data_IF_129820917717
#
_entry.id   IF_129820917717
#
_cell.length_a   1.000
_cell.length_b   1.000
_cell.length_c   1.000
_cell.angle_alpha   90.00
_cell.angle_beta   90.00
_cell.angle_gamma   90.00
#
_symmetry.space_group_name_H-M   'P 1'
#
loop_
_entity.id
_entity.type
_entity.pdbx_description
1 polymer ?
#
# COMPACT_ATOMS: atom_id res chain seq x y z
N UNK A 1 -20.85 -33.71 -26.88
CA UNK A 1 -20.51 -32.42 -26.33
C UNK A 1 -21.43 -32.01 -25.50
N UNK A 2 -21.87 -31.98 -24.28
CA UNK A 2 -22.69 -32.26 -23.59
C UNK A 2 -22.49 -30.14 -23.57
N UNK A 3 -24.02 -29.62 -23.72
CA UNK A 3 -24.27 -28.22 -23.02
C UNK A 3 -24.33 -27.79 -21.62
N UNK A 4 -23.84 -29.09 -20.82
CA UNK A 4 -23.87 -28.93 -18.78
C UNK A 4 -22.38 -28.58 -19.49
N UNK A 5 -21.39 -29.46 -20.15
CA UNK A 5 -20.31 -29.01 -19.51
C UNK A 5 -19.66 -27.94 -20.33
N UNK A 6 -20.16 -27.41 -21.60
CA UNK A 6 -19.99 -26.04 -21.89
C UNK A 6 -20.41 -24.71 -20.93
N UNK A 7 -21.45 -24.87 -19.86
CA UNK A 7 -21.99 -24.16 -19.25
C UNK A 7 -20.97 -23.88 -17.65
N UNK A 8 -20.64 -24.98 -17.34
CA UNK A 8 -19.70 -25.37 -16.62
C UNK A 8 -18.27 -24.33 -17.09
N UNK A 9 -17.94 -24.72 -18.25
CA UNK A 9 -16.37 -23.86 -18.23
C UNK A 9 -16.60 -22.61 -18.11
N UNK A 10 -18.13 -21.97 -18.60
CA UNK A 10 -18.41 -20.37 -18.67
C UNK A 10 -18.30 -20.12 -17.78
N UNK A 11 -19.10 -21.07 -16.82
CA UNK A 11 -19.03 -20.05 -15.23
C UNK A 11 -17.86 -20.56 -14.56
N UNK A 12 -17.26 -21.66 -14.13
CA UNK A 12 -15.96 -21.56 -14.11
C UNK A 12 -14.89 -20.16 -14.72
N UNK A 13 -14.99 -19.85 -15.85
CA UNK A 13 -14.21 -18.70 -16.64
C UNK A 13 -14.97 -17.19 -15.67
N UNK A 14 -16.11 -17.33 -15.76
CA UNK A 14 -17.06 -15.84 -14.96
C UNK A 14 -16.56 -15.72 -13.89
N UNK A 15 -16.43 -17.15 -12.97
CA UNK A 15 -15.40 -16.80 -11.13
C UNK A 15 -14.79 -16.61 -11.29
N UNK A 16 -13.30 -16.96 -11.85
CA UNK A 16 -12.28 -16.23 -12.37
C UNK A 16 -12.22 -15.31 -13.13
N UNK A 17 -12.96 -14.27 -13.73
CA UNK A 17 -12.79 -12.95 -14.30
C UNK A 17 -13.35 -12.16 -13.04
N UNK A 18 -13.95 -12.02 -12.06
CA UNK A 18 -14.37 -11.01 -11.07
C UNK A 18 -12.95 -10.52 -10.39
N UNK A 19 -12.46 -9.77 -10.78
CA UNK A 19 -11.07 -9.33 -9.89
C UNK A 19 -11.83 -9.12 -8.42
N UNK A 20 -11.07 -9.59 -7.57
CA UNK A 20 -11.47 -9.36 -6.37
C UNK A 20 -10.74 -7.40 -6.13
N UNK A 21 -12.02 -6.49 -6.26
CA UNK A 21 -11.52 -5.25 -5.68
C UNK A 21 -10.61 -5.18 -4.71
N UNK A 22 -9.16 -4.94 -4.69
CA UNK A 22 -8.48 -3.84 -3.63
C UNK A 22 -9.02 -3.60 -2.42
N UNK A 23 -10.31 -3.51 -1.89
CA UNK A 23 -10.54 -3.05 -0.82
C UNK A 23 -10.61 -4.07 0.63
N UNK A 24 -11.31 -3.53 1.80
CA UNK A 24 -10.85 -4.49 2.74
C UNK A 24 -12.17 -5.20 2.20
N UNK A 25 -11.71 -6.64 2.71
CA UNK A 25 -12.81 -7.76 2.52
C UNK A 25 -14.16 -7.40 3.74
N UNK A 26 -15.45 -8.25 3.61
CA UNK A 26 -16.68 -7.34 4.27
C UNK A 26 -16.41 -7.90 5.61
N UNK A 27 -16.76 -6.78 6.65
CA UNK A 27 -16.35 -6.71 8.37
C UNK A 27 -14.98 -6.19 8.80
N UNK A 28 -13.91 -6.13 7.65
CA UNK A 28 -12.56 -5.95 7.85
C UNK A 28 -12.48 -4.85 8.28
N UNK A 29 -13.27 -3.75 8.10
CA UNK A 29 -12.93 -2.40 8.39
C UNK A 29 -12.91 -2.18 10.10
N UNK A 30 -11.96 -1.22 10.43
CA UNK A 30 -11.81 -1.03 11.93
C UNK A 30 -11.33 -0.09 12.25
N UNK A 31 -11.79 0.73 13.26
CA UNK A 31 -10.68 2.09 14.39
C UNK A 31 -9.33 0.81 14.52
N UNK A 32 -8.11 1.84 14.39
CA UNK A 32 -7.30 1.08 14.89
C UNK A 32 -5.95 2.11 14.32
N UNK A 33 -5.30 2.00 15.29
CA UNK A 33 -3.51 2.60 15.06
C UNK A 33 -2.08 1.77 14.03
N UNK A 34 -1.59 2.74 13.38
CA UNK A 34 -0.52 1.93 12.89
C UNK A 34 1.15 3.16 12.95
N UNK A 35 2.15 2.79 12.82
CA UNK A 35 3.18 3.55 13.25
C UNK A 35 3.49 4.33 11.82
N UNK A 36 3.25 5.95 11.89
CA UNK A 36 3.47 6.59 10.89
C UNK A 36 4.88 7.60 10.76
N UNK A 37 6.42 7.39 10.19
CA UNK A 37 6.70 8.51 10.34
C UNK A 37 7.77 7.92 12.23
N UNK A 38 7.68 6.98 12.39
CA UNK A 38 7.94 6.85 13.74
C UNK A 38 6.89 7.52 14.96
N UNK A 39 5.47 8.04 14.51
CA UNK A 39 4.36 8.58 15.32
C UNK A 39 3.14 7.48 15.36
N UNK A 40 2.72 7.66 16.32
CA UNK A 40 1.50 6.96 16.42
C UNK A 40 0.33 7.41 15.67
N UNK A 41 -0.47 6.90 14.37
CA UNK A 41 -1.68 7.04 13.48
C UNK A 41 -2.59 6.14 14.03
N UNK A 42 -4.10 6.85 13.95
CA UNK A 42 -4.71 6.33 14.49
C UNK A 42 -5.86 6.81 13.59
N UNK A 43 -7.08 5.84 12.96
CA UNK A 43 -8.08 6.42 12.04
C UNK A 43 -8.50 4.79 11.68
N UNK A 44 -9.97 5.37 11.01
CA UNK A 44 -10.01 3.86 10.56
C UNK A 44 -10.04 3.38 9.25
N UNK A 45 -10.06 1.83 8.80
CA UNK A 45 -10.03 1.20 8.00
C UNK A 45 -9.56 -0.23 7.87
N UNK A 46 -9.17 -0.73 6.54
CA UNK A 46 -9.23 -2.29 6.76
C UNK A 46 -7.68 -2.67 7.89
N UNK A 47 -8.16 -3.98 8.61
CA UNK A 47 -7.38 -4.76 9.25
C UNK A 47 -5.68 -4.91 9.12
N UNK A 48 -5.95 -5.08 7.88
CA UNK A 48 -4.14 -5.05 6.75
C UNK A 48 -3.29 -3.93 7.27
N UNK A 49 -3.90 -2.88 7.37
CA UNK A 49 -3.31 -1.38 7.26
C UNK A 49 -3.16 -1.06 8.85
N UNK A 50 -4.42 -0.87 9.54
CA UNK A 50 -4.00 -0.57 11.12
C UNK A 50 -3.65 -1.89 11.98
N UNK A 51 -2.32 -1.80 12.01
CA UNK A 51 -1.30 -2.93 13.09
C UNK A 51 -2.14 -2.84 14.21
N UNK A 52 -2.43 -2.17 15.31
CA UNK A 52 -2.83 -1.77 16.57
C UNK A 52 -4.31 -1.62 16.86
N UNK A 53 -4.92 -2.11 17.68
CA UNK A 53 -6.08 -2.03 18.53
C UNK A 53 -6.25 -0.50 18.91
N UNK A 54 -5.21 0.02 19.59
CA UNK A 54 -5.49 0.97 20.40
C UNK A 54 -3.71 1.48 20.08
N UNK A 55 -4.01 2.99 21.13
CA UNK A 55 -2.80 3.96 20.45
C UNK A 55 -1.71 3.39 21.92
N UNK A 56 -2.23 3.19 22.71
CA UNK A 56 -1.15 2.74 23.75
C UNK A 56 0.04 1.31 23.30
N UNK A 57 -0.96 0.40 22.69
CA UNK A 57 -0.45 -0.83 21.99
C UNK A 57 0.64 -0.21 20.72
N UNK A 58 0.31 0.65 19.84
CA UNK A 58 1.45 1.33 19.46
C UNK A 58 1.99 2.36 19.71
N UNK A 59 2.23 2.80 20.78
CA UNK A 59 3.11 3.53 21.83
C UNK A 59 4.23 2.73 22.12
N UNK A 60 3.67 1.44 22.58
CA UNK A 60 4.71 0.35 23.51
C UNK A 60 5.44 -0.41 22.31
N UNK A 61 4.64 -0.59 21.03
CA UNK A 61 5.65 -1.28 19.81
C UNK A 61 6.68 0.01 19.78
N UNK A 62 6.40 0.90 19.28
CA UNK A 62 7.25 2.06 18.76
C UNK A 62 8.56 2.36 19.88
N UNK A 63 8.27 2.00 20.87
CA UNK A 63 9.31 1.66 21.78
C UNK A 63 10.45 0.66 21.96
N UNK A 64 9.49 0.11 21.56
CA UNK A 64 10.26 -1.64 21.57
C UNK A 64 11.55 -1.87 20.22
N UNK A 65 10.87 -0.70 18.95
CA UNK A 65 11.57 -0.95 17.92
C UNK A 65 11.66 -2.38 16.90
N UNK A 66 11.51 -3.27 17.52
CA UNK A 66 11.97 -4.90 16.56
C UNK A 66 10.58 -4.97 16.26
N UNK A 67 9.72 -4.68 16.08
CA UNK A 67 8.50 -4.62 15.56
C UNK A 67 8.18 -3.83 14.30
N UNK A 68 9.32 -2.48 14.52
CA UNK A 68 8.99 -1.40 13.51
C UNK A 68 9.61 -1.43 12.87
N UNK A 69 8.18 -1.74 11.39
CA UNK A 69 9.72 -2.44 9.90
C UNK A 69 9.92 -0.57 9.47
N UNK A 70 9.59 0.55 9.88
CA UNK A 70 9.91 1.95 9.64
C UNK A 70 11.30 2.74 10.71
N UNK A 71 11.47 1.42 12.04
CA UNK A 71 12.64 2.08 12.25
C UNK A 71 14.29 1.73 11.30
N UNK A 72 14.39 1.53 10.27
CA UNK A 72 15.49 1.00 9.30
C UNK A 72 15.72 2.12 8.10
N UNK A 73 14.62 2.84 8.46
CA UNK A 73 14.08 4.06 7.51
C UNK A 73 14.56 3.84 5.93
N UNK A 74 13.49 2.61 5.19
CA UNK A 74 13.52 1.59 4.32
C UNK A 74 13.18 3.12 3.10
N UNK A 75 12.70 3.84 3.48
CA UNK A 75 12.37 5.01 2.60
C UNK A 75 13.66 6.24 2.10
N UNK A 76 13.62 6.01 0.66
CA UNK A 76 14.60 7.13 0.56
C UNK A 76 14.14 8.51 -0.12
N UNK A 77 14.83 9.43 -0.41
CA UNK A 77 14.74 11.36 -0.28
C UNK A 77 13.71 11.35 0.36
N UNK A 78 13.38 11.56 1.84
CA UNK A 78 12.76 12.15 2.58
C UNK A 78 11.20 11.62 2.65
N UNK A 79 10.96 10.55 2.09
CA UNK A 79 9.79 9.73 1.78
C UNK A 79 9.24 9.37 3.15
N UNK A 80 7.85 9.26 3.06
CA UNK A 80 7.50 9.22 4.88
C UNK A 80 7.19 7.66 4.77
N UNK A 81 7.16 6.73 5.66
CA UNK A 81 7.57 5.31 6.18
C UNK A 81 5.87 5.05 6.95
N UNK A 82 5.21 4.54 6.63
CA UNK A 82 4.16 3.72 7.28
C UNK A 82 3.97 1.90 7.04
N UNK A 83 3.54 2.08 8.63
CA UNK A 83 4.31 0.30 8.89
C UNK A 83 2.62 -0.49 8.12
N UNK A 84 2.67 -1.20 8.21
CA UNK A 84 1.56 -2.33 7.29
C UNK A 84 1.33 -3.52 8.00
N UNK A 85 0.49 -4.37 7.70
CA UNK A 85 0.40 -6.15 8.20
C UNK A 85 1.25 -6.92 6.81
N UNK A 86 0.83 -5.89 5.42
CA UNK A 86 1.03 -6.87 4.20
C UNK A 86 2.63 -7.10 4.13
N UNK A 87 3.01 -7.88 3.82
CA UNK A 87 4.56 -7.54 3.25
C UNK A 87 5.26 -6.70 2.15
N UNK A 88 6.27 -5.58 2.54
CA UNK A 88 7.83 -6.60 3.02
C UNK A 88 6.83 -6.03 4.96
N UNK A 89 5.97 -5.32 4.70
CA UNK A 89 5.84 -5.07 6.55
C UNK A 89 5.76 -3.24 6.95
N UNK A 90 5.65 -3.13 5.26
CA UNK A 90 5.77 -1.42 5.67
C UNK A 90 5.33 -0.70 3.96
N UNK A 91 4.79 0.51 3.90
CA UNK A 91 4.99 1.49 2.55
C UNK A 91 5.63 2.70 2.73
N UNK A 92 6.24 2.99 1.80
CA UNK A 92 6.72 4.35 1.24
C UNK A 92 5.91 5.31 0.93
N UNK A 93 5.16 6.44 1.28
CA UNK A 93 4.94 7.56 0.63
C UNK A 93 5.64 8.26 0.23
N UNK A 94 5.70 8.72 -1.39
CA UNK A 94 6.72 9.52 -2.30
C UNK A 94 6.42 10.80 -2.46
N UNK A 95 4.98 11.00 -2.65
CA UNK A 95 4.40 12.38 -2.74
C UNK A 95 5.10 13.68 -2.54
N UNK A 96 5.17 14.51 -3.25
CA UNK A 96 6.02 15.71 -2.72
C UNK A 96 7.53 15.56 -2.95
N UNK A 97 8.30 14.02 -2.83
CA UNK A 97 9.58 14.41 -2.93
C UNK A 97 10.55 14.04 -4.27
N UNK A 98 9.77 14.20 -5.34
CA UNK A 98 10.31 13.98 -6.75
C UNK A 98 10.90 12.80 -7.17
N UNK A 99 10.25 11.94 -6.37
CA UNK A 99 10.91 9.98 -6.41
C UNK A 99 9.71 9.47 -6.30
N UNK A 100 9.51 8.69 -7.12
CA UNK A 100 8.25 6.71 -7.08
C UNK A 100 9.15 6.12 -6.85
N UNK A 101 8.28 4.59 -6.66
CA UNK A 101 9.06 3.07 -6.35
C UNK A 101 8.86 3.01 -5.10
N UNK A 102 9.09 1.61 -4.64
CA UNK A 102 8.35 1.20 -3.33
C UNK A 102 9.11 1.56 -2.60
N UNK A 103 10.06 2.09 -2.71
CA UNK A 103 11.01 2.75 -1.24
C UNK A 103 11.67 4.22 -2.08
N UNK A 104 11.30 4.90 -2.92
CA UNK A 104 11.51 6.14 -3.38
C UNK A 104 12.39 6.28 -4.26
N UNK A 105 12.72 5.18 -4.86
CA UNK A 105 14.33 5.28 -5.32
C UNK A 105 14.48 5.54 -6.83
N UNK A 106 13.15 5.76 -7.52
CA UNK A 106 13.46 6.61 -8.70
C UNK A 106 12.99 7.91 -8.56
N UNK A 107 13.68 8.81 -9.44
CA UNK A 107 13.28 10.14 -9.80
C UNK A 107 12.08 10.45 -10.70
N UNK A 108 11.54 11.23 -10.79
CA UNK A 108 9.97 11.20 -11.80
C UNK A 108 10.42 11.72 -12.70
N UNK A 109 9.82 11.35 -13.85
CA UNK A 109 10.20 11.78 -15.26
C UNK A 109 9.69 13.51 -15.20
N UNK A 110 11.02 13.84 -16.18
CA UNK A 110 10.87 15.67 -16.51
C UNK A 110 9.86 15.23 -17.43
N UNK A 111 8.58 15.95 -17.90
CA UNK A 111 7.63 16.32 -18.93
C UNK A 111 8.30 16.93 -20.27
N UNK A 112 9.73 17.35 -20.28
CA UNK A 112 10.72 17.77 -21.21
C UNK A 112 11.47 16.26 -21.89
N UNK A 113 11.72 15.15 -20.68
CA UNK A 113 12.41 13.74 -21.31
C UNK A 113 11.66 12.89 -22.00
N UNK A 114 10.00 13.37 -22.11
CA UNK A 114 8.85 12.29 -22.36
C UNK A 114 8.32 12.50 -23.70
N UNK A 115 9.34 13.54 -24.59
CA UNK A 115 8.73 13.16 -26.05
C UNK A 115 8.94 12.17 -26.79
N UNK A 116 9.61 11.32 -26.75
CA UNK A 116 9.92 10.20 -27.39
C UNK A 116 9.44 8.75 -26.54
N UNK A 117 9.25 8.32 -25.80
CA UNK A 117 8.52 7.33 -25.14
C UNK A 117 7.58 7.16 -24.10
N UNK A 118 6.85 6.71 -24.41
CA UNK A 118 5.41 6.13 -23.28
C UNK A 118 5.12 6.83 -22.11
N UNK A 119 3.46 7.10 -22.38
CA UNK A 119 2.22 7.51 -21.99
C UNK A 119 2.06 7.22 -19.93
N UNK A 120 3.31 7.07 -19.49
CA UNK A 120 3.54 6.25 -18.17
C UNK A 120 4.18 7.26 -17.03
N UNK A 121 3.47 7.83 -16.34
CA UNK A 121 3.24 9.43 -15.41
C UNK A 121 2.82 8.12 -14.15
N UNK A 122 4.12 8.25 -12.68
CA UNK A 122 3.43 7.99 -11.81
C UNK A 122 3.07 8.75 -11.13
N UNK A 123 1.90 7.97 -10.48
CA UNK A 123 0.88 9.31 -9.41
C UNK A 123 1.54 9.84 -8.20
N UNK A 124 2.40 9.36 -7.62
CA UNK A 124 3.46 9.92 -6.66
C UNK A 124 4.17 11.21 -7.13
N UNK A 125 4.32 10.99 -8.37
CA UNK A 125 4.98 12.75 -9.43
C UNK A 125 3.67 13.55 -9.68
N UNK A 126 2.22 13.13 -9.57
CA UNK A 126 1.48 14.27 -9.72
C UNK A 126 1.93 15.30 -8.88
N UNK A 127 1.95 16.40 -8.97
CA UNK A 127 1.86 17.81 -8.28
C UNK A 127 0.38 18.10 -8.52
N UNK A 128 0.28 18.05 -6.82
CA UNK A 128 -1.46 18.49 -6.86
C UNK A 128 -1.50 20.03 -5.85
#
# INVERSE_FOLDING_TARGET
>A
MDIVQTTLLFAVMLTWVLPMSRGCEPGQVREGCRIDNGECFCASGCYSEYRYSNREECRKALKGKKLDSCSRTPCLHQGTCSQTMKEPGYKCRCEGTGYYGQRCEYRCPSLFSQSRSQNYYPYECVLI
#
